data_IF_485253438635
#
_entry.id   IF_485253438635
#
_cell.length_a   1.000
_cell.length_b   1.000
_cell.length_c   1.000
_cell.angle_alpha   90.00
_cell.angle_beta   90.00
_cell.angle_gamma   90.00
#
_symmetry.space_group_name_H-M   'P 1'
#
loop_
_entity.id
_entity.type
_entity.pdbx_description
1 polymer ?
#
# COMPACT_ATOMS: atom_id res chain seq x y z
N UNK A 1 -13.26 -11.68 -12.99
CA UNK A 1 -12.10 -12.50 -11.73
C UNK A 1 -11.28 -11.63 -11.57
N UNK A 2 -10.89 -12.23 -9.97
CA UNK A 2 -9.99 -11.25 -8.69
C UNK A 2 -8.89 -12.34 -9.01
N UNK A 3 -7.49 -12.09 -9.12
CA UNK A 3 -6.51 -12.69 -9.00
C UNK A 3 -5.94 -11.47 -7.91
N UNK A 4 -4.70 -12.96 -6.41
CA UNK A 4 -4.67 -12.13 -5.52
C UNK A 4 -2.87 -12.60 -5.87
N UNK A 5 -2.43 -11.19 -6.25
CA UNK A 5 -0.94 -11.23 -6.34
C UNK A 5 -0.42 -10.83 -5.53
N UNK A 6 1.11 -10.60 -5.24
CA UNK A 6 1.76 -9.73 -4.68
C UNK A 6 2.97 -8.72 -5.26
N UNK A 7 3.01 -7.48 -4.54
CA UNK A 7 3.82 -6.53 -5.05
C UNK A 7 5.37 -7.10 -4.53
N UNK A 8 5.42 -7.92 -3.10
CA UNK A 8 6.24 -8.07 -2.73
C UNK A 8 8.12 -7.95 -3.41
N UNK A 9 7.79 -8.60 -4.78
CA UNK A 9 8.69 -8.69 -5.99
C UNK A 9 9.50 -6.98 -6.14
N UNK A 10 8.58 -6.20 -5.55
CA UNK A 10 9.55 -4.54 -5.73
C UNK A 10 10.55 -4.32 -4.72
N UNK A 11 10.42 -5.13 -3.70
CA UNK A 11 11.28 -4.91 -2.63
C UNK A 11 12.40 -5.86 -2.44
N UNK A 12 12.92 -6.53 -3.03
CA UNK A 12 13.63 -7.55 -3.99
C UNK A 12 14.25 -8.65 -2.59
N UNK A 13 12.90 -9.10 -1.70
CA UNK A 13 13.16 -9.82 -0.49
C UNK A 13 14.06 -11.54 -0.73
N UNK A 14 15.13 -11.62 0.03
CA UNK A 14 15.79 -12.65 -0.42
C UNK A 14 15.07 -14.11 -0.47
N UNK A 15 15.23 -15.04 -1.46
CA UNK A 15 14.04 -16.16 -1.11
C UNK A 15 13.10 -16.25 -1.48
N UNK A 16 12.66 -15.34 -1.88
CA UNK A 16 11.29 -15.38 -2.69
C UNK A 16 10.91 -15.11 -4.41
N UNK A 17 12.12 -15.84 -4.94
CA UNK A 17 12.42 -16.18 -6.08
C UNK A 17 11.14 -17.18 -6.73
N UNK A 18 10.61 -17.52 -6.37
CA UNK A 18 9.11 -18.95 -6.79
C UNK A 18 8.32 -18.31 -6.65
N UNK A 19 8.13 -17.49 -5.30
CA UNK A 19 6.62 -16.86 -4.46
C UNK A 19 6.69 -15.68 -6.13
N UNK A 20 7.59 -14.71 -5.93
CA UNK A 20 7.73 -13.41 -7.18
C UNK A 20 7.31 -14.07 -8.77
N UNK A 21 8.58 -15.18 -8.92
CA UNK A 21 7.86 -16.30 -10.59
C UNK A 21 6.49 -16.50 -10.52
N UNK A 22 5.11 -16.75 -9.57
CA UNK A 22 4.01 -16.89 -9.34
C UNK A 22 3.12 -15.89 -9.38
N UNK A 23 3.43 -14.68 -8.43
CA UNK A 23 3.31 -13.74 -9.18
C UNK A 23 3.06 -13.16 -10.63
N UNK A 24 4.09 -12.90 -10.56
CA UNK A 24 4.33 -12.71 -11.71
C UNK A 24 3.82 -13.17 -13.03
N UNK A 25 3.36 -14.78 -12.61
CA UNK A 25 2.44 -15.09 -13.68
C UNK A 25 0.82 -14.67 -13.32
N UNK A 26 0.18 -14.49 -12.32
CA UNK A 26 -1.08 -13.85 -12.18
C UNK A 26 -1.10 -12.98 -13.12
N UNK A 27 -0.33 -11.66 -12.69
CA UNK A 27 -0.10 -10.31 -13.36
C UNK A 27 -0.25 -10.40 -14.92
N UNK A 28 0.73 -11.22 -15.23
CA UNK A 28 0.56 -11.64 -16.55
C UNK A 28 -0.48 -12.07 -17.05
N UNK A 29 -1.45 -13.24 -16.68
CA UNK A 29 -2.40 -14.02 -16.68
C UNK A 29 -3.80 -12.91 -16.98
N UNK A 30 -3.63 -12.10 -15.63
CA UNK A 30 -5.07 -10.83 -15.48
C UNK A 30 -4.82 -10.17 -17.49
N UNK A 31 -3.45 -9.88 -17.68
CA UNK A 31 -3.09 -8.79 -18.82
C UNK A 31 -3.45 -9.72 -19.91
N UNK A 32 -3.17 -10.64 -20.30
CA UNK A 32 -3.68 -11.83 -21.20
C UNK A 32 -5.56 -11.71 -20.89
N UNK A 33 -6.26 -11.62 -20.08
CA UNK A 33 -7.71 -11.69 -20.24
C UNK A 33 -8.19 -11.04 -20.14
N UNK A 34 -7.63 -9.76 -20.01
CA UNK A 34 -8.44 -8.37 -19.54
C UNK A 34 -8.74 -8.08 -21.48
N UNK A 35 -8.50 -8.55 -22.42
CA UNK A 35 -8.81 -8.52 -23.95
C UNK A 35 -9.88 -9.37 -24.31
N UNK A 36 -10.57 -9.90 -23.37
CA UNK A 36 -12.08 -10.36 -23.11
C UNK A 36 -12.76 -10.83 -22.28
N UNK A 37 -12.33 -10.32 -21.09
CA UNK A 37 -13.13 -10.56 -19.49
C UNK A 37 -12.40 -9.58 -18.50
N UNK A 38 -13.51 -9.26 -17.86
CA UNK A 38 -12.57 -8.40 -16.73
C UNK A 38 -12.01 -9.19 -16.22
N UNK A 39 -10.74 -9.31 -16.12
CA UNK A 39 -9.68 -9.97 -15.05
C UNK A 39 -8.70 -8.79 -14.04
N UNK A 40 -8.59 -8.73 -12.70
CA UNK A 40 -7.60 -7.88 -12.40
C UNK A 40 -6.58 -8.67 -11.33
N UNK A 41 -5.42 -8.16 -11.63
CA UNK A 41 -4.74 -8.63 -10.30
C UNK A 41 -4.07 -7.79 -9.63
N UNK A 42 -4.66 -8.23 -8.29
CA UNK A 42 -4.44 -7.29 -7.17
C UNK A 42 -2.99 -7.56 -6.39
N UNK A 43 -1.83 -6.81 -6.59
CA UNK A 43 -1.07 -6.79 -6.15
C UNK A 43 -0.40 -6.33 -4.22
N UNK A 44 -0.79 -7.51 -3.60
CA UNK A 44 -0.73 -7.14 -2.11
C UNK A 44 0.86 -7.03 -1.44
N UNK A 45 1.09 -5.85 -0.60
CA UNK A 45 1.94 -5.82 0.45
C UNK A 45 1.39 -6.61 1.44
N UNK A 46 2.01 -6.60 2.84
CA UNK A 46 2.11 -7.70 3.70
C UNK A 46 0.62 -7.11 4.35
N UNK A 47 -0.49 -8.20 4.72
CA UNK A 47 -1.36 -7.51 5.30
C UNK A 47 -1.34 -7.60 6.94
N UNK A 48 -1.82 -6.98 8.09
CA UNK A 48 -1.58 -7.37 9.34
C UNK A 48 -2.70 -8.33 9.66
N UNK A 49 -2.02 -9.15 11.28
CA UNK A 49 -2.66 -10.09 11.88
C UNK A 49 -2.98 -11.17 11.50
N UNK A 50 -3.26 -10.94 10.09
CA UNK A 50 -3.36 -12.82 9.72
C UNK A 50 -2.39 -12.79 8.13
N UNK A 51 -2.50 -13.97 7.80
CA UNK A 51 -1.90 -14.73 6.79
C UNK A 51 -0.22 -14.54 6.77
N UNK A 52 -0.27 -14.98 5.41
CA UNK A 52 1.58 -15.58 4.91
C UNK A 52 2.58 -14.44 5.49
N UNK A 53 2.60 -13.20 5.63
CA UNK A 53 3.24 -12.31 6.40
C UNK A 53 3.53 -12.09 7.83
N UNK A 54 2.80 -12.79 8.60
CA UNK A 54 2.35 -13.26 10.34
C UNK A 54 3.68 -13.70 10.60
N UNK A 55 4.02 -14.89 9.97
CA UNK A 55 5.25 -15.92 10.11
C UNK A 55 6.71 -15.25 9.89
N UNK A 56 6.90 -14.11 9.23
CA UNK A 56 8.27 -13.60 9.30
C UNK A 56 8.49 -12.17 9.72
N UNK A 57 9.02 -11.76 11.11
CA UNK A 57 9.76 -11.06 11.44
C UNK A 57 10.83 -10.86 10.65
N UNK A 58 11.36 -11.01 10.07
CA UNK A 58 12.04 -10.36 9.12
C UNK A 58 11.50 -9.52 7.50
N UNK A 59 10.53 -10.13 6.91
CA UNK A 59 9.99 -9.49 6.38
C UNK A 59 9.30 -7.80 6.37
N UNK A 60 8.72 -8.04 7.74
CA UNK A 60 8.00 -6.97 8.44
C UNK A 60 8.87 -5.89 8.68
N UNK A 61 10.05 -6.14 9.47
CA UNK A 61 11.47 -5.41 9.50
C UNK A 61 11.98 -4.87 8.08
N UNK A 62 12.40 -5.83 7.37
CA UNK A 62 12.65 -4.92 5.80
C UNK A 62 11.73 -3.86 4.96
N UNK A 63 10.24 -4.33 5.84
CA UNK A 63 9.03 -3.48 5.14
C UNK A 63 9.45 -2.23 5.79
N UNK A 64 9.25 -2.19 7.21
CA UNK A 64 9.90 -0.72 7.78
C UNK A 64 10.87 -0.06 7.28
N UNK A 65 11.92 -0.67 7.36
CA UNK A 65 13.07 0.24 6.41
C UNK A 65 12.84 0.93 5.37
N UNK A 66 12.00 0.41 4.54
CA UNK A 66 11.08 1.17 3.32
C UNK A 66 9.96 1.82 3.58
N UNK A 67 9.97 2.37 4.63
CA UNK A 67 8.36 3.18 4.89
C UNK A 67 7.41 2.62 4.36
N UNK A 68 7.11 1.54 4.65
CA UNK A 68 5.85 0.34 3.98
C UNK A 68 4.93 -0.48 5.44
N UNK A 69 4.42 -0.01 5.78
CA UNK A 69 3.33 -0.53 7.15
C UNK A 69 2.17 -2.12 6.54
N UNK A 70 1.80 -2.68 7.10
CA UNK A 70 0.88 -3.50 7.12
C UNK A 70 -0.27 -2.98 6.68
N UNK A 71 -1.17 -3.88 6.16
CA UNK A 71 -2.49 -3.18 5.60
C UNK A 71 -3.66 -3.89 6.48
N UNK A 72 -4.13 -2.96 7.36
CA UNK A 72 -5.38 -4.02 8.22
C UNK A 72 -6.50 -4.09 7.51
N UNK A 73 -7.61 -5.35 7.26
CA UNK A 73 -8.84 -5.48 6.73
C UNK A 73 -9.62 -4.86 6.48
N UNK A 74 -9.62 -3.27 7.35
CA UNK A 74 -10.76 -2.30 6.87
C UNK A 74 -10.16 -1.65 5.55
N UNK A 75 -8.98 -1.35 5.74
CA UNK A 75 -7.95 -0.66 4.74
C UNK A 75 -8.01 -1.73 3.09
N UNK A 76 -7.66 -2.91 3.45
CA UNK A 76 -7.64 -3.61 2.08
C UNK A 76 -9.32 -3.74 1.55
N UNK A 77 -10.33 -3.71 2.57
CA UNK A 77 -11.75 -3.48 1.68
C UNK A 77 -12.14 -2.12 0.80
N UNK A 78 -11.36 -1.07 1.64
CA UNK A 78 -11.22 0.02 0.98
C UNK A 78 -10.45 0.30 -0.03
N UNK A 79 -9.14 -0.57 -0.23
CA UNK A 79 -8.56 -0.69 -1.46
C UNK A 79 -9.18 -1.44 -2.53
N UNK A 80 -10.11 -2.53 -2.13
CA UNK A 80 -10.74 -3.34 -3.02
C UNK A 80 -12.33 -2.91 -3.70
N UNK A 81 -12.62 -2.09 -2.86
CA UNK A 81 -13.96 -0.87 -3.35
C UNK A 81 -13.74 0.48 -4.43
N UNK A 82 -12.52 0.46 -3.82
CA UNK A 82 -11.92 1.74 -4.79
C UNK A 82 -11.41 1.17 -5.67
N UNK A 83 -10.62 0.11 -5.81
CA UNK A 83 -9.89 -0.55 -7.69
C UNK A 83 -11.50 -0.89 -8.19
N UNK A 84 -12.66 -1.48 -7.63
CA UNK A 84 -13.51 -2.24 -8.53
C UNK A 84 -14.26 -1.25 -9.55
N UNK A 85 -13.88 0.22 -9.47
CA UNK A 85 -14.56 1.19 -10.11
C UNK A 85 -14.07 1.30 -10.83
N UNK A 86 -12.88 1.02 -11.61
CA UNK A 86 -12.19 1.25 -12.60
C UNK A 86 -11.71 -0.53 -13.36
N UNK A 87 -11.67 0.14 -14.74
CA UNK A 87 -11.51 -1.36 -15.70
C UNK A 87 -9.96 -1.46 -16.25
N UNK A 88 -9.12 -1.85 -14.98
CA UNK A 88 -7.90 -2.37 -15.02
C UNK A 88 -7.26 -3.67 -14.88
N UNK A 89 -6.45 -4.31 -15.35
CA UNK A 89 -5.72 -5.50 -15.08
C UNK A 89 -4.68 -5.83 -14.09
N UNK A 90 -4.36 -4.23 -13.51
CA UNK A 90 -3.16 -4.54 -12.46
C UNK A 90 -3.66 -3.44 -11.92
N UNK A 91 -3.56 -3.72 -10.20
CA UNK A 91 -3.47 -2.98 -9.06
C UNK A 91 -2.59 -3.39 -7.81
N UNK A 92 -2.05 -2.17 -7.77
CA UNK A 92 -0.77 -2.02 -6.46
C UNK A 92 -1.47 -1.94 -5.13
N UNK A 93 -1.37 -2.25 -4.04
CA UNK A 93 -1.94 -1.75 -3.01
C UNK A 93 -0.97 -2.04 -1.98
N UNK A 94 -0.42 -1.18 -1.59
CA UNK A 94 0.49 -0.47 -0.16
C UNK A 94 0.77 0.31 0.64
N UNK A 95 0.88 0.45 1.86
CA UNK A 95 0.53 1.27 2.65
C UNK A 95 1.66 1.94 3.04
N UNK A 96 1.99 3.29 2.52
CA UNK A 96 3.20 3.84 3.30
C UNK A 96 3.27 4.78 4.78
N UNK A 97 4.12 4.43 5.34
CA UNK A 97 4.19 5.25 6.78
C UNK A 97 4.54 6.63 6.39
N UNK A 98 3.05 7.28 7.16
CA UNK A 98 3.22 8.82 6.95
C UNK A 98 3.36 9.11 8.31
N UNK A 99 4.24 10.34 8.35
CA UNK A 99 4.87 10.54 9.44
C UNK A 99 4.23 11.46 9.96
N UNK A 100 3.82 11.66 11.20
CA UNK A 100 3.24 12.21 12.27
C UNK A 100 3.75 13.82 12.73
N UNK A 101 3.33 14.93 13.16
CA UNK A 101 3.71 16.00 13.49
C UNK A 101 4.71 16.13 14.05
N UNK A 102 6.16 15.88 14.59
CA UNK A 102 7.19 16.04 15.54
C UNK A 102 7.55 14.72 15.31
N UNK A 103 7.26 13.50 14.15
CA UNK A 103 7.70 12.26 14.51
C UNK A 103 9.70 12.76 13.98
N UNK A 104 10.32 11.74 14.59
CA UNK A 104 11.42 12.30 14.37
C UNK A 104 11.68 11.17 12.61
N UNK A 105 12.54 11.48 11.53
CA UNK A 105 12.75 11.12 10.52
C UNK A 105 13.64 9.59 10.86
N UNK A 106 13.19 8.28 10.21
CA UNK A 106 13.70 7.19 10.46
C UNK A 106 15.58 7.18 10.30
N UNK A 107 15.78 8.13 9.18
CA UNK A 107 17.31 8.54 8.95
C UNK A 107 17.42 9.86 8.74
N UNK A 108 18.41 10.49 9.41
CA UNK A 108 18.61 11.72 9.58
C UNK A 108 19.20 12.30 7.90
N UNK A 109 18.63 12.66 7.43
CA UNK A 109 18.91 12.96 6.18
C UNK A 109 18.08 14.53 6.10
N UNK A 110 19.04 15.66 5.42
CA UNK A 110 18.17 17.34 5.40
C UNK A 110 17.26 16.69 4.12
N UNK A 111 17.81 16.08 3.32
CA UNK A 111 17.19 15.80 2.02
C UNK A 111 15.76 15.69 2.25
N UNK A 112 15.63 14.26 3.27
CA UNK A 112 14.41 13.47 3.70
C UNK A 112 13.68 14.67 4.18
N UNK A 113 14.21 15.68 5.22
CA UNK A 113 13.70 16.92 5.90
C UNK A 113 12.67 17.97 5.31
N UNK A 114 13.39 17.98 3.82
CA UNK A 114 12.61 19.08 3.20
C UNK A 114 11.58 17.98 2.15
N UNK A 115 11.85 16.69 1.91
CA UNK A 115 10.69 16.17 1.05
C UNK A 115 9.87 15.60 1.85
N UNK A 116 10.07 15.11 3.13
CA UNK A 116 9.13 14.30 4.01
C UNK A 116 7.51 14.74 4.22
N UNK A 117 6.33 13.92 3.54
CA UNK A 117 5.28 14.16 3.78
C UNK A 117 4.66 13.59 5.08
N UNK A 118 4.07 14.87 5.63
CA UNK A 118 3.88 14.80 7.24
C UNK A 118 2.57 15.25 7.69
N UNK A 119 1.75 13.94 8.34
CA UNK A 119 0.23 14.59 8.14
C UNK A 119 -0.30 15.89 9.29
N UNK A 120 -0.96 16.74 8.52
CA UNK A 120 -1.07 18.02 9.03
C UNK A 120 -2.08 17.97 10.19
N UNK A 121 -1.50 18.37 11.36
CA UNK A 121 -2.69 18.55 12.27
C UNK A 121 -4.57 19.15 12.08
N UNK A 122 -5.09 18.62 12.45
CA UNK A 122 -6.64 19.08 11.94
C UNK A 122 -6.30 20.03 12.76
N UNK A 123 -5.92 20.75 14.00
CA UNK A 123 -5.70 22.14 15.10
C UNK A 123 -5.65 23.20 14.62
N UNK A 124 -5.04 22.85 13.28
CA UNK A 124 -4.65 24.39 12.67
C UNK A 124 -5.46 25.06 11.49
N UNK A 125 -7.06 24.17 11.33
CA UNK A 125 -8.22 24.43 10.32
C UNK A 125 -8.64 25.46 11.37
N UNK A 126 -8.92 26.33 11.18
CA UNK A 126 -9.82 27.60 11.94
C UNK A 126 -11.51 27.25 11.73
N UNK A 127 -12.33 27.25 12.61
CA UNK A 127 -13.44 26.70 12.59
C UNK A 127 -13.93 28.06 11.53
N UNK A 128 -14.92 27.34 10.59
CA UNK A 128 -15.72 28.46 10.03
C UNK A 128 -16.28 29.45 10.32
N UNK A 129 -16.15 30.65 10.35
CA UNK A 129 -16.47 31.73 10.49
C UNK A 129 -18.23 31.51 10.35
N UNK A 130 -18.93 31.98 11.56
CA UNK A 130 -20.03 32.27 11.38
C UNK A 130 -20.68 32.75 10.40
N UNK A 131 -21.64 32.33 9.23
CA UNK A 131 -22.48 33.61 8.66
C UNK A 131 -23.38 34.05 9.22
N UNK A 132 -23.21 35.50 9.82
CA UNK A 132 -24.02 35.97 10.21
C UNK A 132 -25.14 36.43 9.04
N UNK A 133 -26.02 36.02 9.27
CA UNK A 133 -27.05 35.98 8.30
C UNK A 133 -27.72 37.32 9.10
N UNK A 134 -27.75 38.31 8.33
CA UNK A 134 -28.85 39.76 8.67
C UNK A 134 -29.99 39.56 7.72
#
# INVERSE_FOLDING_TARGET
MVLFSSCGQFFGFPGQASYASGNAFLDALATYRSQGDNTVAMQWTSWNEIGMATSSAFVKAELATKGITGISREEAFQAWMHISKYNIDHAVVLLGHTLEEGEPLPLPSPLLADIAIRKISSYLIPPPTPISCF
#
